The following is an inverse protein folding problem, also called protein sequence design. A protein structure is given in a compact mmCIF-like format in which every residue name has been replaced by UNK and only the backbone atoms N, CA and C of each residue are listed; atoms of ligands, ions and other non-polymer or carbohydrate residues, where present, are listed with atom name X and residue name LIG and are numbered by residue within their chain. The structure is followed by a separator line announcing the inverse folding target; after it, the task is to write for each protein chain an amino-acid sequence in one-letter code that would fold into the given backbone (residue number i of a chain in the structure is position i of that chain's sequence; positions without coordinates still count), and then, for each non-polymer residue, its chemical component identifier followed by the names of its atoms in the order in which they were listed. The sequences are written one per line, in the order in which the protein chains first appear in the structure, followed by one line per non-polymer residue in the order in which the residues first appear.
data_IF_589090645405
#
_entry.id   IF_589090645405
#
_cell.length_a   1.000
_cell.length_b   1.000
_cell.length_c   1.000
_cell.angle_alpha   90.00
_cell.angle_beta   90.00
_cell.angle_gamma   90.00
#
_symmetry.space_group_name_H-M   'P 1'
#
loop_
_entity.id
_entity.type
_entity.pdbx_description
1 polymer ?
#
# COMPACT_ATOMS: atom_id res chain seq x y z
N UNK A 1 4.95 14.44 19.25
CA UNK A 1 5.11 14.62 17.55
C UNK A 1 4.96 13.32 17.01
N UNK A 2 3.85 12.92 16.17
CA UNK A 2 3.58 11.90 15.58
C UNK A 2 4.33 11.40 14.19
N UNK A 3 4.80 10.57 13.73
CA UNK A 3 5.19 10.33 12.19
C UNK A 3 4.77 9.76 11.20
N UNK A 4 4.21 10.63 10.56
CA UNK A 4 3.31 10.53 9.60
C UNK A 4 4.30 9.02 8.75
N UNK A 5 2.74 8.16 9.02
CA UNK A 5 2.97 6.68 8.59
C UNK A 5 1.33 6.22 7.52
N UNK A 6 1.55 5.30 6.84
CA UNK A 6 0.31 5.35 5.62
C UNK A 6 -0.32 3.60 5.98
N UNK A 7 -0.92 3.79 6.38
CA UNK A 7 -1.64 1.99 5.81
C UNK A 7 -1.72 1.92 4.77
N UNK A 8 -1.19 0.70 3.80
CA UNK A 8 -1.75 0.50 2.95
C UNK A 8 -2.16 -1.02 2.50
N UNK A 9 -3.02 -0.99 1.97
CA UNK A 9 -3.62 -2.47 1.39
C UNK A 9 -2.77 -3.03 0.50
N UNK A 10 -2.34 -4.39 0.49
CA UNK A 10 -0.82 -4.42 0.14
C UNK A 10 -0.93 -6.16 0.20
N UNK A 11 -0.84 -6.66 -1.09
CA UNK A 11 -0.46 -8.21 -1.52
C UNK A 11 0.58 -8.73 -0.27
N UNK A 12 0.58 -9.84 0.32
CA UNK A 12 1.79 -10.22 0.96
C UNK A 12 2.87 -10.10 -0.37
N UNK A 13 3.08 -10.12 -1.43
CA UNK A 13 4.40 -10.05 -2.48
C UNK A 13 4.59 -8.41 -2.04
N UNK A 14 4.39 -8.04 -2.35
CA UNK A 14 4.42 -6.20 -2.34
C UNK A 14 4.73 -5.98 -0.70
N UNK A 15 4.31 -6.52 0.13
CA UNK A 15 4.45 -6.61 1.30
C UNK A 15 6.11 -6.84 2.10
N UNK A 16 6.47 -8.38 1.46
CA UNK A 16 7.54 -8.86 1.20
C UNK A 16 8.63 -7.85 0.60
N UNK A 17 8.97 -7.35 -0.78
CA UNK A 17 8.99 -7.03 -1.51
C UNK A 17 9.61 -5.17 -0.34
N UNK A 18 8.51 -4.60 -0.08
CA UNK A 18 8.69 -3.21 0.61
C UNK A 18 9.57 -3.64 1.79
N UNK A 19 9.26 -4.91 2.70
CA UNK A 19 10.12 -5.27 4.14
C UNK A 19 11.53 -5.47 3.38
N UNK A 20 11.73 -5.68 2.13
CA UNK A 20 13.45 -6.08 1.70
C UNK A 20 14.12 -4.66 1.52
N UNK A 21 12.90 -3.99 0.80
CA UNK A 21 13.40 -2.45 -0.13
C UNK A 21 13.59 -1.88 1.24
N UNK A 22 12.64 -1.68 2.17
CA UNK A 22 13.05 -0.47 3.01
C UNK A 22 12.57 -1.43 4.87
N UNK A 23 13.66 -1.10 5.41
CA UNK A 23 13.47 -1.33 7.12
C UNK A 23 12.88 -0.86 7.62
N UNK A 24 12.18 0.43 7.80
CA UNK A 24 11.11 1.08 7.91
C UNK A 24 9.81 0.17 8.05
N UNK A 25 9.60 -1.00 6.81
CA UNK A 25 7.93 -1.05 6.20
C UNK A 25 8.13 -2.02 7.69
N UNK A 26 6.91 -1.89 8.37
CA UNK A 26 6.41 -2.59 9.68
C UNK A 26 5.11 -3.22 9.30
N UNK A 27 4.80 -4.83 9.69
CA UNK A 27 3.71 -5.36 9.88
C UNK A 27 2.32 -4.54 10.63
N UNK A 28 1.66 -4.06 10.11
CA UNK A 28 0.54 -3.50 10.81
C UNK A 28 -0.03 -3.94 12.33
N UNK A 29 -0.22 -3.29 13.26
CA UNK A 29 -0.31 -3.42 14.49
C UNK A 29 -1.36 -4.12 14.92
N UNK A 30 -2.22 -3.59 14.10
CA UNK A 30 -3.61 -3.26 14.62
C UNK A 30 -4.76 -3.90 13.64
N UNK A 31 -4.15 -4.16 12.19
CA UNK A 31 -4.93 -4.96 10.94
C UNK A 31 -4.26 -5.90 10.71
N UNK A 32 -4.50 -7.05 9.60
CA UNK A 32 -4.14 -8.00 9.06
C UNK A 32 -2.83 -8.04 8.38
N UNK A 33 -1.81 -8.44 9.39
CA UNK A 33 -1.08 -8.45 8.64
C UNK A 33 -0.51 -8.90 7.56
N UNK A 34 -1.35 -10.06 6.97
CA UNK A 34 -1.05 -10.88 5.91
C UNK A 34 -1.24 -9.89 4.69
N UNK A 35 -1.82 -8.57 4.26
CA UNK A 35 -2.89 -7.86 3.96
C UNK A 35 -2.97 -5.87 3.73
N UNK A 36 -2.28 -5.65 5.44
CA UNK A 36 -2.07 -4.37 5.83
C UNK A 36 -0.65 -3.84 6.17
N UNK A 37 0.39 -3.30 5.38
CA UNK A 37 1.16 -3.25 5.69
C UNK A 37 1.56 -1.38 6.43
N UNK A 38 2.28 -1.63 7.44
CA UNK A 38 2.14 0.19 7.78
C UNK A 38 3.82 0.52 7.36
N UNK A 39 3.58 1.78 6.20
CA UNK A 39 4.99 2.03 6.13
C UNK A 39 5.06 3.88 6.87
N UNK A 40 6.09 4.13 6.95
CA UNK A 40 6.73 5.71 7.64
C UNK A 40 7.00 6.30 6.44
N UNK A 41 6.02 7.30 6.20
CA UNK A 41 6.57 8.61 5.19
C UNK A 41 7.11 9.47 5.95
N UNK A 42 8.13 9.11 6.74
CA UNK A 42 9.37 10.03 7.55
C UNK A 42 10.25 9.42 7.67
N UNK A 43 10.45 8.14 7.04
CA UNK A 43 11.83 7.54 7.11
C UNK A 43 12.44 7.49 5.69
N UNK A 44 13.06 6.52 5.32
CA UNK A 44 14.36 6.82 3.64
C UNK A 44 13.51 6.31 2.60
N UNK A 45 12.22 6.57 2.93
CA UNK A 45 11.39 6.46 0.94
C UNK A 45 10.81 7.26 0.29
N UNK A 46 11.49 6.67 -0.84
CA UNK A 46 11.30 8.08 -1.52
C UNK A 46 10.13 8.30 -2.02
N UNK A 47 9.24 9.20 -2.49
CA UNK A 47 8.10 9.64 -3.13
C UNK A 47 7.52 8.84 -4.03
N UNK A 48 8.25 8.44 -5.31
CA UNK A 48 8.28 7.70 -6.30
C UNK A 48 7.90 6.06 -6.13
N UNK A 49 8.42 5.91 -4.84
CA UNK A 49 8.10 3.89 -4.10
C UNK A 49 6.69 4.41 -3.64
N UNK A 50 6.49 5.59 -3.16
CA UNK A 50 4.93 5.76 -2.23
C UNK A 50 3.88 5.42 -3.72
N UNK A 51 4.12 6.23 -4.90
CA UNK A 51 3.07 6.71 -5.89
C UNK A 51 3.19 5.31 -6.05
N UNK A 52 4.28 4.62 -6.47
CA UNK A 52 4.30 3.29 -7.46
C UNK A 52 2.95 1.97 -6.03
N UNK A 53 3.57 2.07 -4.85
CA UNK A 53 2.48 1.25 -3.64
C UNK A 53 1.10 1.68 -3.65
N UNK A 54 0.64 3.37 -3.67
CA UNK A 54 -0.65 3.68 -3.94
C UNK A 54 -1.17 3.26 -5.14
N UNK A 55 -0.60 3.00 -6.33
CA UNK A 55 -0.79 2.74 -7.46
C UNK A 55 -1.33 1.31 -7.71
N UNK A 56 -0.11 0.51 -6.79
CA UNK A 56 -0.07 -1.05 -6.85
C UNK A 56 -1.14 -1.50 -5.94
N UNK A 57 -1.44 -0.86 -4.77
CA UNK A 57 -2.73 -1.35 -3.76
C UNK A 57 -4.12 -0.45 -4.72
N UNK A 58 -4.13 0.64 -5.60
CA UNK A 58 -5.45 0.90 -6.43
C UNK A 58 -5.27 -0.39 -7.52
N UNK A 59 -4.61 -0.65 -7.97
CA UNK A 59 -4.60 -1.85 -9.17
C UNK A 59 -5.62 -3.04 -8.72
N UNK A 60 -4.85 -3.73 -7.56
CA UNK A 60 -5.44 -4.36 -6.70
C UNK A 60 -7.15 -4.38 -6.68
N UNK A 61 -7.42 -2.79 -5.80
CA UNK A 61 -8.53 -2.54 -4.93
C UNK A 61 -9.29 -2.81 -6.55
N UNK A 62 -9.06 -2.08 -7.80
CA UNK A 62 -9.43 -2.70 -9.00
C UNK A 62 -10.05 -3.59 -9.28
N UNK A 63 -8.99 -4.65 -9.39
CA UNK A 63 -8.92 -5.70 -9.62
C UNK A 63 -9.70 -6.68 -8.96
N UNK A 64 -9.97 -6.48 -7.68
CA UNK A 64 -10.84 -6.98 -7.13
C UNK A 64 -12.03 -6.27 -6.66
N UNK A 65 -12.47 -5.07 -7.79
CA UNK A 65 -13.76 -4.48 -7.64
C UNK A 65 -14.44 -5.84 -8.90
N UNK A 66 -15.86 -5.80 -8.50
CA UNK A 66 -16.76 -6.19 -9.86
C UNK A 66 -16.88 -5.79 -11.00
N UNK A 67 -17.31 -6.23 -12.19
CA UNK A 67 -17.49 -5.36 -13.21
C UNK A 67 -18.30 -4.11 -13.39
N UNK A 68 -19.10 -4.35 -12.78
CA UNK A 68 -20.23 -3.15 -12.10
C UNK A 68 -19.77 -1.76 -11.74
N UNK A 69 -18.52 -2.23 -10.83
CA UNK A 69 -18.08 -0.95 -10.31
C UNK A 69 -16.90 -0.82 -11.01
N UNK A 70 -16.46 -1.54 -11.86
CA UNK A 70 -15.08 -1.03 -12.75
C UNK A 70 -15.55 -0.09 -13.99
N UNK A 71 -17.02 -0.04 -14.06
CA UNK A 71 -17.80 0.65 -15.41
C UNK A 71 -17.85 2.40 -14.54
N UNK A 72 -18.17 2.56 -13.23
CA UNK A 72 -18.41 3.91 -12.60
C UNK A 72 -16.82 4.33 -12.27
N UNK A 73 -15.74 3.84 -12.18
CA UNK A 73 -14.69 4.61 -12.69
C UNK A 73 -14.63 5.55 -13.86
N UNK A 74 -14.22 6.60 -13.48
CA UNK A 74 -13.96 7.79 -14.34
C UNK A 74 -12.56 7.29 -15.39
N UNK A 75 -12.69 6.86 -16.38
CA UNK A 75 -11.09 6.40 -16.96
C UNK A 75 -10.61 8.49 -17.58
N UNK A 76 -9.87 9.28 -16.06
CA UNK A 76 -9.72 10.37 -16.63
C UNK A 76 -7.91 9.67 -17.49
#
# INVERSE_FOLDING_TARGET
MGRPAASLKTSPELAELLRQQHSDVRPSRHLNKAHWSTVYLDGSLPDSQLYYLVDASYQQAVNALPEDKRKQLPQS
#
